data_IF_051840904288
#
_entry.id   IF_051840904288
#
_cell.length_a   1.000
_cell.length_b   1.000
_cell.length_c   1.000
_cell.angle_alpha   90.00
_cell.angle_beta   90.00
_cell.angle_gamma   90.00
#
_symmetry.space_group_name_H-M   'P 1'
#
loop_
_entity.id
_entity.type
_entity.pdbx_description
1 polymer ?
#
# COMPACT_ATOMS: atom_id res chain seq x y z
N UNK A 1 -10.64 -12.10 2.28
CA UNK A 1 -9.15 -10.79 2.67
C UNK A 1 -10.26 -9.73 2.71
N UNK A 2 -10.22 -8.61 4.05
CA UNK A 2 -10.97 -7.40 4.20
C UNK A 2 -9.99 -6.05 3.72
N UNK A 3 -8.94 -6.53 4.20
CA UNK A 3 -7.86 -5.20 3.85
C UNK A 3 -6.61 -5.94 3.19
N UNK A 4 -5.54 -4.66 3.35
CA UNK A 4 -4.43 -4.51 2.28
C UNK A 4 -3.41 -6.01 3.01
N UNK A 5 -3.06 -6.91 1.80
CA UNK A 5 -2.06 -7.31 2.41
C UNK A 5 -0.32 -7.45 1.72
N UNK A 6 0.24 -7.42 3.10
CA UNK A 6 1.18 -6.52 2.52
C UNK A 6 2.40 -7.61 1.99
N UNK A 7 3.74 -7.54 1.31
CA UNK A 7 4.37 -8.14 0.49
C UNK A 7 5.17 -9.27 1.44
N UNK A 8 5.30 -11.01 1.15
CA UNK A 8 6.48 -11.16 1.92
C UNK A 8 5.42 -12.19 2.77
N UNK A 9 3.75 -11.22 3.30
CA UNK A 9 3.15 -12.02 4.32
C UNK A 9 2.13 -13.14 3.32
N UNK A 10 1.99 -14.28 4.63
CA UNK A 10 1.50 -15.33 4.13
C UNK A 10 -0.12 -15.14 3.59
N UNK A 11 -1.08 -14.27 3.54
CA UNK A 11 -2.09 -13.56 3.65
C UNK A 11 -1.63 -12.98 2.03
N UNK A 12 -0.97 -12.56 1.84
CA UNK A 12 -0.47 -11.61 0.35
C UNK A 12 -0.39 -12.71 -0.66
N UNK A 13 0.59 -14.14 -0.33
CA UNK A 13 0.72 -15.09 -0.74
C UNK A 13 -0.66 -16.18 -0.82
N UNK A 14 -1.29 -16.42 0.13
CA UNK A 14 -2.92 -17.01 -0.25
C UNK A 14 -3.90 -16.23 -0.91
N UNK A 15 -4.01 -14.91 -0.92
CA UNK A 15 -4.39 -13.73 -1.48
C UNK A 15 -4.10 -13.79 -3.29
N UNK A 16 -2.87 -13.71 -3.52
CA UNK A 16 -2.40 -14.27 -4.88
C UNK A 16 -2.99 -15.59 -5.65
N UNK A 17 -3.44 -16.28 -4.77
CA UNK A 17 -4.02 -17.77 -5.23
C UNK A 17 -2.91 -18.93 -5.51
N UNK A 18 -1.79 -18.71 -4.59
CA UNK A 18 -0.98 -19.63 -3.80
C UNK A 18 -1.90 -20.88 -3.11
N UNK A 19 -2.05 -21.70 -3.65
CA UNK A 19 -3.06 -23.05 -2.69
C UNK A 19 -2.50 -23.97 -1.80
N UNK A 20 -0.87 -24.20 -1.96
CA UNK A 20 0.01 -24.58 -1.26
C UNK A 20 0.84 -24.03 -0.17
N UNK A 21 0.66 -23.83 0.94
CA UNK A 21 1.86 -23.22 1.98
C UNK A 21 2.50 -24.12 2.54
N UNK A 22 3.71 -23.41 3.09
CA UNK A 22 4.37 -24.48 4.11
C UNK A 22 3.92 -23.46 5.35
N UNK A 23 3.78 -24.04 6.59
CA UNK A 23 3.59 -23.65 7.76
C UNK A 23 4.38 -24.83 8.86
N UNK A 24 5.49 -23.78 9.06
CA UNK A 24 6.40 -24.52 10.45
C UNK A 24 5.91 -24.66 12.08
N UNK A 25 5.65 -25.82 12.44
CA UNK A 25 4.92 -26.23 13.32
C UNK A 25 6.45 -27.08 14.26
N UNK A 26 6.58 -26.66 15.88
CA UNK A 26 7.26 -27.45 16.35
C UNK A 26 8.39 -27.73 15.46
N UNK A 27 8.89 -27.22 14.65
CA UNK A 27 10.42 -27.35 14.04
C UNK A 27 10.14 -27.60 13.11
N UNK A 28 9.81 -28.12 12.33
CA UNK A 28 9.13 -29.01 11.16
C UNK A 28 8.22 -28.17 9.88
N UNK A 29 8.62 -28.45 9.08
CA UNK A 29 7.70 -27.36 7.90
C UNK A 29 6.77 -27.97 7.08
N UNK A 30 5.90 -28.10 7.26
CA UNK A 30 4.54 -29.02 6.78
C UNK A 30 3.65 -28.13 5.81
N UNK A 31 3.68 -28.73 4.09
CA UNK A 31 2.89 -27.99 3.46
C UNK A 31 1.52 -28.65 3.58
N UNK A 32 0.56 -27.17 3.42
CA UNK A 32 -0.48 -27.48 4.09
C UNK A 32 -1.59 -27.00 2.35
N UNK A 33 -2.09 -27.89 1.97
CA UNK A 33 -3.25 -27.61 0.91
C UNK A 33 -4.37 -26.55 1.35
N UNK A 34 -5.11 -25.26 0.52
CA UNK A 34 -6.14 -24.88 0.62
C UNK A 34 -7.40 -24.87 -0.68
N UNK A 35 -7.82 -26.11 -0.07
CA UNK A 35 -9.35 -26.41 -0.56
C UNK A 35 -10.68 -25.57 -0.49
N UNK A 36 -10.27 -24.11 0.44
CA UNK A 36 -11.44 -23.34 0.84
C UNK A 36 -11.17 -22.23 -0.31
N UNK A 37 -12.36 -21.84 -0.41
CA UNK A 37 -12.60 -20.63 -1.29
C UNK A 37 -11.81 -19.80 -0.57
N UNK A 38 -11.49 -18.70 -1.47
CA UNK A 38 -10.43 -17.11 -1.07
C UNK A 38 -11.51 -16.20 -1.56
N UNK A 39 -11.59 -15.15 -1.20
CA UNK A 39 -12.70 -14.27 -1.57
C UNK A 39 -11.83 -13.14 -1.00
N UNK A 40 -11.95 -11.85 -1.84
CA UNK A 40 -11.11 -10.44 -1.30
C UNK A 40 -12.24 -9.53 -1.45
N UNK A 41 -12.66 -8.84 -0.49
CA UNK A 41 -13.96 -7.84 -0.47
C UNK A 41 -12.84 -6.60 -0.34
N UNK A 42 -12.66 -5.78 -1.29
CA UNK A 42 -12.38 -4.35 -1.18
C UNK A 42 -13.44 -3.52 -0.52
N UNK A 43 -12.82 -2.89 0.10
CA UNK A 43 -13.63 -1.54 0.60
C UNK A 43 -13.97 -1.25 2.29
N UNK A 44 -13.31 -2.64 3.07
CA UNK A 44 -13.23 -2.29 4.68
C UNK A 44 -12.00 -2.31 5.04
N UNK A 45 -11.23 -1.72 4.46
CA UNK A 45 -9.75 -1.62 4.80
C UNK A 45 -9.52 -0.86 5.55
N UNK A 46 -10.40 0.52 6.02
CA UNK A 46 -9.94 1.46 6.68
C UNK A 46 -8.77 2.70 6.13
N UNK A 47 -8.39 2.27 4.63
CA UNK A 47 -7.27 3.17 3.98
C UNK A 47 -8.34 3.95 2.87
N UNK A 48 -7.78 5.22 2.80
CA UNK A 48 -8.35 5.81 1.84
C UNK A 48 -7.94 5.67 0.33
N UNK A 49 -9.17 5.07 -0.49
CA UNK A 49 -8.63 4.11 -1.80
C UNK A 49 -7.49 6.23 -2.72
N UNK A 50 -7.61 5.43 -4.12
CA UNK A 50 -6.96 6.59 -4.80
C UNK A 50 -7.75 8.16 -4.94
N UNK A 51 -8.75 7.33 -5.24
CA UNK A 51 -9.93 8.42 -6.04
C UNK A 51 -9.80 9.38 -4.01
N UNK A 52 -10.27 8.84 -3.28
CA UNK A 52 -9.87 9.64 -1.71
C UNK A 52 -9.09 10.36 -1.14
N UNK A 53 -7.60 10.04 -1.55
CA UNK A 53 -5.92 10.65 -1.28
C UNK A 53 -6.05 11.49 -2.35
N UNK A 54 -6.30 11.45 -3.90
CA UNK A 54 -6.40 12.50 -4.76
C UNK A 54 -7.21 13.25 -4.38
N UNK A 55 -8.49 13.46 -3.83
CA UNK A 55 -9.55 14.45 -3.34
C UNK A 55 -9.03 15.23 -1.77
N UNK A 56 -8.62 14.39 -1.11
CA UNK A 56 -7.91 14.68 0.05
C UNK A 56 -7.07 15.87 -0.07
N UNK A 57 -5.60 15.56 -0.88
CA UNK A 57 -5.24 16.84 -1.46
C UNK A 57 -5.46 18.37 -2.41
N UNK A 58 -6.76 17.94 -3.44
CA UNK A 58 -7.86 18.95 -3.50
C UNK A 58 -7.84 19.75 -2.63
N UNK A 59 -8.91 19.21 -1.54
CA UNK A 59 -9.80 20.16 -0.66
C UNK A 59 -8.56 20.67 0.19
N UNK A 60 -7.57 20.09 0.62
CA UNK A 60 -6.29 20.89 1.93
C UNK A 60 -6.48 22.40 1.25
N UNK A 61 -6.59 23.14 2.66
CA UNK A 61 -6.84 24.43 2.67
C UNK A 61 -5.85 24.92 4.19
N UNK A 62 -4.35 25.60 3.62
CA UNK A 62 -4.01 26.74 2.69
C UNK A 62 -3.38 25.14 1.96
N UNK A 63 -3.53 25.32 0.60
CA UNK A 63 -2.62 24.42 -0.50
C UNK A 63 -1.12 24.56 -0.05
N UNK A 64 -0.36 23.06 -0.23
CA UNK A 64 0.59 22.75 0.95
C UNK A 64 1.85 22.91 -0.95
N UNK A 65 2.39 23.77 -0.34
CA UNK A 65 4.02 23.52 -1.16
C UNK A 65 4.64 22.42 -1.49
N UNK A 66 4.84 21.51 -0.47
CA UNK A 66 5.42 20.25 -0.87
C UNK A 66 4.38 19.12 -0.43
N UNK A 67 4.10 17.94 -0.97
CA UNK A 67 3.58 16.44 -0.59
C UNK A 67 4.80 15.69 -0.47
N UNK A 68 4.93 15.10 0.52
CA UNK A 68 5.64 13.78 0.31
C UNK A 68 4.42 12.56 0.78
N UNK A 69 4.94 12.29 -0.17
CA UNK A 69 4.10 10.22 -0.45
C UNK A 69 5.16 9.15 0.49
N UNK A 70 4.22 8.50 1.47
CA UNK A 70 4.93 7.32 2.14
C UNK A 70 3.80 6.27 2.58
N UNK A 71 4.15 5.58 3.17
CA UNK A 71 3.23 4.12 3.87
C UNK A 71 2.72 3.75 2.50
N UNK A 72 3.98 3.11 1.38
CA UNK A 72 2.88 2.15 0.24
C UNK A 72 4.11 1.37 -0.09
N UNK A 73 3.42 0.40 -1.03
CA UNK A 73 4.33 0.30 -1.84
C UNK A 73 5.28 1.16 -2.79
N UNK A 74 6.58 0.69 -3.03
CA UNK A 74 7.32 1.89 -3.72
C UNK A 74 6.68 2.24 -5.17
N UNK A 75 5.93 1.31 -5.91
CA UNK A 75 5.28 2.26 -7.25
C UNK A 75 3.90 2.58 -6.76
N UNK A 76 3.32 2.31 -5.97
CA UNK A 76 2.15 3.47 -5.65
C UNK A 76 2.46 4.96 -4.70
N UNK A 77 3.57 4.84 -3.95
CA UNK A 77 4.55 6.09 -3.60
C UNK A 77 4.48 6.93 -4.92
N UNK A 78 5.40 6.49 -5.15
CA UNK A 78 5.80 6.89 -6.89
C UNK A 78 5.13 7.61 -8.31
N UNK A 79 3.84 6.82 -8.14
CA UNK A 79 2.45 6.56 -8.71
C UNK A 79 1.69 8.19 -8.13
N UNK A 80 1.44 7.93 -6.85
CA UNK A 80 0.46 9.13 -6.41
C UNK A 80 1.07 10.03 -6.66
N UNK A 81 2.65 10.42 -5.92
CA UNK A 81 3.22 11.96 -6.44
C UNK A 81 3.52 12.02 -7.49
N UNK A 82 3.49 11.63 -8.19
CA UNK A 82 3.55 11.78 -10.18
C UNK A 82 2.06 12.36 -10.69
N UNK A 83 1.16 11.42 -9.96
CA UNK A 83 -0.62 12.07 -9.56
C UNK A 83 -0.82 13.40 -9.43
N UNK A 84 -0.34 13.51 -8.30
CA UNK A 84 -0.24 14.89 -7.22
C UNK A 84 0.32 15.90 -7.94
N UNK A 85 1.78 15.61 -8.32
CA UNK A 85 2.49 16.68 -9.34
C UNK A 85 1.49 16.95 -10.81
N UNK A 86 1.57 16.02 -11.27
CA UNK A 86 0.70 16.11 -13.09
C UNK A 86 -0.47 17.28 -13.03
N UNK A 87 -1.61 17.14 -11.84
CA UNK A 87 -2.73 17.32 -11.42
C UNK A 87 -3.22 18.76 -10.78
N UNK A 88 -1.90 19.03 -10.16
CA UNK A 88 -2.10 19.78 -9.21
C UNK A 88 -1.01 21.18 -8.96
N UNK A 89 0.16 20.50 -9.85
CA UNK A 89 1.24 21.41 -9.55
C UNK A 89 1.97 21.79 -8.78
N UNK A 90 1.62 21.00 -7.99
CA UNK A 90 2.26 21.07 -6.16
C UNK A 90 3.72 20.06 -6.43
N UNK A 91 4.76 20.69 -5.61
CA UNK A 91 5.80 19.58 -5.33
C UNK A 91 5.97 18.39 -5.13
N UNK A 92 6.37 16.96 -5.05
CA UNK A 92 6.27 16.02 -4.87
C UNK A 92 7.87 15.51 -4.55
N UNK A 93 8.02 14.64 -3.20
CA UNK A 93 8.63 13.93 -3.26
C UNK A 93 8.06 12.19 -2.81
N UNK A 94 9.57 11.52 -3.07
CA UNK A 94 8.96 10.27 -2.13
C UNK A 94 10.44 9.76 -1.66
N UNK A 95 10.63 10.76 0.01
CA UNK A 95 11.56 9.95 0.55
C UNK A 95 12.13 8.37 0.40
N UNK A 96 13.46 8.33 0.67
CA UNK A 96 13.91 6.47 0.90
C UNK A 96 14.02 6.75 2.31
N UNK A 97 13.55 5.04 3.26
CA UNK A 97 14.41 5.13 4.21
C UNK A 97 15.57 5.52 4.27
N UNK A 98 15.77 6.32 5.83
CA UNK A 98 17.07 7.13 5.94
C UNK A 98 17.33 8.21 5.17
N UNK A 99 16.45 8.69 4.25
CA UNK A 99 16.75 9.97 3.67
C UNK A 99 16.42 11.27 4.54
N UNK A 100 17.26 11.83 4.29
CA UNK A 100 16.55 12.74 4.98
C UNK A 100 15.89 14.51 4.08
N UNK A 101 14.79 15.06 4.26
CA UNK A 101 14.30 16.57 3.63
C UNK A 101 14.41 17.23 4.34
N UNK A 102 14.87 18.47 4.00
CA UNK A 102 15.14 20.07 4.43
C UNK A 102 13.94 20.60 4.11
N UNK A 103 12.77 20.42 4.96
CA UNK A 103 11.96 21.67 4.77
C UNK A 103 12.41 23.15 5.52
N UNK A 104 12.22 24.20 4.39
CA UNK A 104 12.60 25.46 4.91
C UNK A 104 11.79 26.18 3.57
#
# INVERSE_FOLDING_TARGET
FVGYQAEGTLGQRIQKGRREIPITRRGTSEMIRINLEVCTVDGFSGHSDRNQLMNYIRNMRPKPELVMTEHGDERNCLNLASSIYNKYHIKTQVPRNLETVRVV
#
